data_IF_182835650495
#
_entry.id   IF_182835650495
#
_cell.length_a   1.000
_cell.length_b   1.000
_cell.length_c   1.000
_cell.angle_alpha   90.00
_cell.angle_beta   90.00
_cell.angle_gamma   90.00
#
_symmetry.space_group_name_H-M   'P 1'
#
loop_
_entity.id
_entity.type
_entity.pdbx_description
1 polymer ?
#
# COMPACT_ATOMS: atom_id res chain seq x y z
N UNK A 1 41.89 13.14 -6.95
CA UNK A 1 41.36 12.09 -8.15
C UNK A 1 40.25 11.56 -7.22
N UNK A 2 39.32 11.23 -7.71
CA UNK A 2 37.79 10.54 -7.04
C UNK A 2 37.16 9.21 -7.46
N UNK A 3 37.16 8.50 -6.08
CA UNK A 3 37.44 6.83 -5.96
C UNK A 3 37.38 6.31 -7.37
N UNK A 4 38.36 5.19 -7.71
CA UNK A 4 38.28 4.46 -9.04
C UNK A 4 37.59 3.02 -8.77
N UNK A 5 36.35 3.15 -7.81
CA UNK A 5 35.65 2.09 -7.41
C UNK A 5 34.10 2.73 -7.03
N UNK A 6 33.06 3.06 -7.37
CA UNK A 6 31.91 2.88 -7.25
C UNK A 6 31.05 2.01 -6.81
N UNK A 7 29.96 1.91 -5.58
CA UNK A 7 29.45 0.99 -5.43
C UNK A 7 28.93 0.07 -5.85
N UNK A 8 28.99 -0.32 -7.27
CA UNK A 8 28.78 -1.67 -8.04
C UNK A 8 30.13 -2.18 -8.42
N UNK A 9 31.34 -1.95 -7.99
CA UNK A 9 32.90 -1.98 -8.33
C UNK A 9 33.04 -2.29 -9.91
N UNK A 10 32.20 -1.58 -10.58
CA UNK A 10 32.28 -1.99 -11.86
C UNK A 10 33.67 -0.68 -12.53
N UNK A 11 33.88 -0.50 -13.65
CA UNK A 11 34.51 0.70 -14.84
C UNK A 11 34.05 1.48 -14.96
N UNK A 12 32.26 1.03 -15.15
CA UNK A 12 31.19 2.17 -15.66
C UNK A 12 30.87 2.92 -14.82
N UNK A 13 31.40 4.09 -14.99
CA UNK A 13 30.83 5.47 -13.76
C UNK A 13 29.29 5.73 -14.23
N UNK A 14 29.02 5.55 -15.16
CA UNK A 14 27.74 6.11 -15.86
C UNK A 14 26.54 4.80 -14.52
N UNK A 15 26.91 3.66 -15.01
CA UNK A 15 26.27 2.97 -14.21
C UNK A 15 26.31 2.85 -12.47
N UNK A 16 27.50 3.30 -11.85
CA UNK A 16 27.61 3.45 -10.60
C UNK A 16 26.70 5.08 -10.11
N UNK A 17 26.78 6.07 -11.03
CA UNK A 17 26.00 6.69 -10.90
C UNK A 17 24.35 7.41 -10.83
N UNK A 18 23.94 5.75 -11.29
CA UNK A 18 22.79 5.54 -11.85
C UNK A 18 22.03 4.67 -10.86
N UNK A 19 22.64 3.20 -10.04
CA UNK A 19 22.64 2.69 -8.70
C UNK A 19 22.75 3.90 -7.80
N UNK A 20 23.60 4.70 -7.50
CA UNK A 20 23.84 5.61 -6.58
C UNK A 20 22.26 6.71 -6.00
N UNK A 21 21.98 7.39 -7.77
CA UNK A 21 21.00 7.93 -7.49
C UNK A 21 19.57 7.27 -6.93
N UNK A 22 18.97 5.94 -7.55
CA UNK A 22 17.98 5.20 -7.06
C UNK A 22 17.94 4.79 -5.60
N UNK A 23 19.48 4.23 -4.82
CA UNK A 23 19.26 3.73 -3.78
C UNK A 23 20.02 5.12 -2.54
N UNK A 24 20.31 6.10 -3.34
CA UNK A 24 20.05 7.40 -2.37
C UNK A 24 18.68 8.39 -2.31
N UNK A 25 17.43 7.98 -3.24
CA UNK A 25 16.49 8.68 -2.95
C UNK A 25 15.46 7.73 -2.14
N UNK A 26 15.46 8.79 -1.00
CA UNK A 26 13.75 7.78 -0.40
C UNK A 26 12.77 7.11 -0.70
N UNK A 27 11.98 8.40 -1.50
CA UNK A 27 10.96 7.39 -2.02
C UNK A 27 11.13 6.32 -3.03
N UNK A 28 12.46 6.26 -3.78
CA UNK A 28 12.54 5.14 -4.59
C UNK A 28 12.66 3.79 -3.72
N UNK A 29 13.94 4.57 -2.56
CA UNK A 29 14.00 3.01 -1.63
C UNK A 29 12.55 2.70 -0.82
N UNK A 30 11.39 3.57 -0.88
CA UNK A 30 10.71 3.40 0.05
C UNK A 30 9.23 2.49 -0.76
N UNK A 31 9.39 2.82 -2.22
CA UNK A 31 8.88 2.17 -2.98
C UNK A 31 9.36 0.52 -3.76
N UNK A 32 10.55 0.56 -3.37
CA UNK A 32 10.78 -0.90 -3.28
C UNK A 32 10.73 -1.90 -2.61
N UNK A 33 11.01 -1.31 -1.25
CA UNK A 33 10.85 -2.04 0.16
C UNK A 33 8.95 -2.26 -0.12
N UNK A 34 8.34 -1.25 -0.27
CA UNK A 34 6.79 -1.23 -0.51
C UNK A 34 6.40 -2.66 -1.75
N UNK A 35 6.93 -2.57 -2.95
CA UNK A 35 6.62 -3.39 -3.64
C UNK A 35 6.55 -4.91 -3.10
N UNK A 36 8.30 -4.62 -2.62
CA UNK A 36 8.67 -6.44 -1.92
C UNK A 36 7.98 -7.24 -0.83
N UNK A 37 7.17 -6.07 -0.05
CA UNK A 37 6.54 -6.45 1.31
C UNK A 37 5.27 -6.73 0.45
N UNK A 38 4.28 -6.25 -0.46
CA UNK A 38 3.17 -6.36 -0.85
C UNK A 38 3.08 -7.74 -1.96
N UNK A 39 4.79 -8.13 -2.60
CA UNK A 39 4.15 -9.47 -3.07
C UNK A 39 5.16 -10.75 -2.52
N UNK A 40 6.15 -10.66 -1.32
CA UNK A 40 6.14 -11.51 0.05
C UNK A 40 5.63 -11.61 0.99
N UNK A 41 4.63 -10.87 1.58
CA UNK A 41 3.81 -11.05 2.31
C UNK A 41 2.64 -11.92 1.71
N UNK A 42 2.21 -13.15 2.89
CA UNK A 42 1.36 -13.88 2.41
C UNK A 42 0.14 -13.59 2.95
N UNK A 43 -0.92 -13.42 2.71
CA UNK A 43 -1.94 -12.61 2.69
C UNK A 43 -3.29 -13.32 3.53
N UNK A 44 -2.77 -14.67 3.62
CA UNK A 44 -3.89 -15.43 4.48
C UNK A 44 -3.97 -15.05 6.55
N UNK A 45 -2.74 -14.89 6.61
CA UNK A 45 -3.10 -14.02 8.13
C UNK A 45 -2.75 -12.38 7.47
N UNK A 46 -2.30 -11.84 6.76
CA UNK A 46 -2.26 -10.40 6.66
C UNK A 46 -3.79 -9.67 7.16
N UNK A 47 -4.41 -10.32 6.66
CA UNK A 47 -6.26 -9.32 6.72
C UNK A 47 -6.36 -9.29 8.87
N UNK A 48 -5.76 -9.89 9.43
CA UNK A 48 -5.42 -9.78 10.88
C UNK A 48 -4.62 -8.61 11.51
N UNK A 49 -3.31 -8.74 11.01
CA UNK A 49 -2.28 -7.86 11.02
C UNK A 49 -2.82 -5.83 10.35
N UNK A 50 -3.36 -6.30 9.29
CA UNK A 50 -3.78 -5.08 8.36
C UNK A 50 -4.86 -4.29 9.28
N UNK A 51 -5.70 -5.27 10.20
CA UNK A 51 -6.89 -4.62 10.69
C UNK A 51 -8.22 -4.74 10.01
N UNK A 52 -7.91 -5.80 9.03
CA UNK A 52 -9.41 -5.68 8.30
C UNK A 52 -10.43 -6.51 9.24
N UNK A 53 -10.46 -7.06 10.59
CA UNK A 53 -11.15 -7.34 11.59
C UNK A 53 -11.86 -5.79 12.09
N UNK A 54 -11.18 -4.72 12.10
CA UNK A 54 -11.68 -3.84 12.37
C UNK A 54 -12.41 -3.14 10.96
N UNK A 55 -12.30 -3.64 9.65
CA UNK A 55 -12.93 -2.80 8.80
C UNK A 55 -14.54 -3.95 8.44
N UNK A 56 -14.29 -5.11 8.97
CA UNK A 56 -15.56 -6.03 9.07
C UNK A 56 -16.57 -5.16 8.97
N UNK A 57 -16.73 -4.83 9.93
CA UNK A 57 -18.41 -4.63 10.21
C UNK A 57 -18.97 -3.01 9.38
N UNK A 58 -18.14 -2.33 8.67
CA UNK A 58 -18.15 -1.40 7.64
C UNK A 58 -18.38 -1.49 6.09
N UNK A 59 -17.95 -2.79 6.13
CA UNK A 59 -17.66 -3.56 4.51
C UNK A 59 -19.54 -4.37 4.31
N UNK A 60 -20.36 -4.51 5.28
CA UNK A 60 -21.90 -4.37 4.88
C UNK A 60 -22.39 -3.48 5.21
N UNK A 61 -23.73 -2.69 4.44
CA UNK A 61 -24.76 -2.13 5.15
C UNK A 61 -25.13 -1.84 6.49
N UNK A 62 -25.48 -3.44 7.06
CA UNK A 62 -25.85 -4.18 8.54
C UNK A 62 -24.92 -4.82 9.34
N UNK A 63 -23.80 -4.48 9.19
CA UNK A 63 -22.84 -4.93 10.19
C UNK A 63 -22.47 -3.92 11.23
N UNK A 64 -22.83 -2.58 10.97
CA UNK A 64 -22.36 -1.70 12.66
C UNK A 64 -23.54 -0.13 12.30
N UNK A 65 -24.15 0.04 13.40
CA UNK A 65 -25.18 0.94 13.59
C UNK A 65 -24.56 2.16 12.97
N UNK A 66 -23.20 2.73 12.91
CA UNK A 66 -22.59 3.60 12.38
C UNK A 66 -22.79 3.59 10.45
N UNK A 67 -22.99 2.57 10.17
CA UNK A 67 -22.91 2.57 8.61
C UNK A 67 -24.50 3.05 7.99
N UNK A 68 -25.21 2.99 8.99
CA UNK A 68 -26.90 3.80 8.11
C UNK A 68 -26.41 5.26 8.04
N UNK A 69 -25.70 5.97 8.66
CA UNK A 69 -25.30 7.58 7.80
C UNK A 69 -24.32 7.73 6.79
N UNK A 70 -23.35 6.23 6.68
CA UNK A 70 -22.51 6.67 5.95
C UNK A 70 -23.04 5.63 4.49
N UNK A 71 -24.24 4.97 4.51
CA UNK A 71 -24.11 4.38 3.12
C UNK A 71 -25.90 5.02 3.04
N UNK A 72 -25.96 5.60 3.98
CA UNK A 72 -27.65 6.25 3.59
C UNK A 72 -27.31 7.04 1.79
N UNK A 73 -28.56 7.20 1.34
CA UNK A 73 -28.73 7.25 -0.10
C UNK A 73 -29.67 8.74 0.03
N UNK A 74 -29.23 10.09 -0.43
CA UNK A 74 -29.63 11.36 -0.70
C UNK A 74 -31.17 11.42 -0.84
N UNK A 75 -32.33 11.63 -0.31
CA UNK A 75 -33.69 11.66 -0.60
C UNK A 75 -34.48 10.28 -0.15
N UNK A 76 -33.69 9.70 1.02
CA UNK A 76 -34.51 8.28 1.71
C UNK A 76 -34.63 7.00 0.78
N UNK A 77 -33.72 7.07 -0.31
CA UNK A 77 -33.82 6.33 -1.55
C UNK A 77 -33.19 4.57 -0.64
N UNK A 78 -33.04 4.27 0.22
CA UNK A 78 -32.40 3.65 0.86
C UNK A 78 -33.84 2.57 1.20
N UNK A 79 -34.79 3.18 1.06
CA UNK A 79 -36.36 2.62 1.17
C UNK A 79 -36.53 1.38 -0.04
N UNK A 80 -36.25 2.07 -1.10
CA UNK A 80 -36.61 1.54 -2.24
C UNK A 80 -35.16 0.67 -2.93
N UNK A 81 -34.56 0.73 -2.13
CA UNK A 81 -33.01 0.01 -2.67
C UNK A 81 -32.29 -0.02 -1.38
N UNK A 82 -33.02 -1.58 -1.00
CA UNK A 82 -32.66 -2.29 0.19
C UNK A 82 -31.48 -2.59 0.02
N UNK A 83 -30.70 -2.10 0.89
CA UNK A 83 -28.95 -3.19 0.95
C UNK A 83 -28.94 -4.13 1.35
N UNK A 84 -28.27 -4.83 0.85
CA UNK A 84 -28.20 -6.49 0.88
C UNK A 84 -26.67 -6.98 1.74
#
# INVERSE_FOLDING_TARGET
MAARRGPAHTKAGWFNDYINTMFSSPPTVGLIVAVLLDNTLEVTNAAKDRGMPWWVPFRSFKGDSRNEEFYSLPFNLDRFFPPS
#
